data_IF_875716246264
#
_entry.id   IF_875716246264
#
_cell.length_a   1.000
_cell.length_b   1.000
_cell.length_c   1.000
_cell.angle_alpha   90.00
_cell.angle_beta   90.00
_cell.angle_gamma   90.00
#
_symmetry.space_group_name_H-M   'P 1'
#
loop_
_entity.id
_entity.type
_entity.pdbx_description
1 polymer ?
#
# COMPACT_ATOMS: atom_id res chain seq x y z
N UNK A 1 -37.45 -1.72 19.71
CA UNK A 1 -37.46 -0.82 20.84
C UNK A 1 -36.04 -0.77 21.84
N UNK A 2 -34.87 -0.44 21.20
CA UNK A 2 -33.82 0.30 22.24
C UNK A 2 -33.18 1.10 21.24
N UNK A 3 -33.43 2.38 21.36
CA UNK A 3 -32.22 3.45 20.43
C UNK A 3 -30.90 3.90 20.69
N UNK A 4 -29.78 3.07 20.73
CA UNK A 4 -28.45 4.12 21.42
C UNK A 4 -28.52 5.10 20.76
N UNK A 5 -28.18 6.19 21.31
CA UNK A 5 -28.00 7.70 21.35
C UNK A 5 -26.53 7.42 21.52
N UNK A 6 -26.38 8.86 20.09
CA UNK A 6 -25.05 9.28 20.26
C UNK A 6 -24.44 10.34 21.75
N UNK A 7 -23.12 9.77 21.69
CA UNK A 7 -21.71 10.65 22.87
C UNK A 7 -21.59 9.30 23.74
N UNK A 8 -20.96 8.49 23.35
CA UNK A 8 -20.07 7.49 24.02
C UNK A 8 -18.75 8.15 23.96
N UNK A 9 -18.37 8.31 25.17
CA UNK A 9 -16.54 8.73 25.33
C UNK A 9 -16.56 7.11 25.72
N UNK A 10 -15.15 6.54 24.69
CA UNK A 10 -14.16 5.73 25.48
C UNK A 10 -12.89 5.94 26.11
N UNK A 11 -12.81 5.73 27.20
CA UNK A 11 -11.87 6.12 28.08
C UNK A 11 -10.56 4.77 27.87
N UNK A 12 -9.63 5.09 28.00
CA UNK A 12 -8.71 3.72 28.04
C UNK A 12 -6.90 4.39 29.00
N UNK A 13 -7.19 4.15 29.94
CA UNK A 13 -6.09 5.01 31.00
C UNK A 13 -6.13 6.52 31.09
N UNK A 14 -5.21 6.97 31.07
CA UNK A 14 -4.81 8.36 31.04
C UNK A 14 -5.23 9.35 29.78
N UNK A 15 -5.87 8.46 28.95
CA UNK A 15 -5.85 9.54 27.66
C UNK A 15 -7.59 9.61 27.47
N UNK A 16 -8.02 10.28 27.36
CA UNK A 16 -9.79 10.30 26.93
C UNK A 16 -9.74 11.16 24.71
N UNK A 17 -10.25 10.06 24.03
CA UNK A 17 -9.99 10.43 22.57
C UNK A 17 -11.89 10.92 22.00
N UNK A 18 -11.75 12.07 22.09
CA UNK A 18 -13.12 12.79 21.32
C UNK A 18 -13.28 12.15 20.20
N UNK A 19 -14.32 11.51 19.49
CA UNK A 19 -14.88 11.51 18.15
C UNK A 19 -15.48 12.81 18.26
N UNK A 20 -14.86 13.28 17.16
CA UNK A 20 -15.51 14.42 16.44
C UNK A 20 -16.24 14.12 15.37
N UNK A 21 -17.17 14.52 15.59
CA UNK A 21 -18.53 14.07 14.65
C UNK A 21 -18.39 14.99 13.33
N UNK A 22 -17.70 14.88 12.16
CA UNK A 22 -18.18 16.04 11.51
C UNK A 22 -18.84 15.84 10.16
N UNK A 23 -20.02 15.48 10.41
CA UNK A 23 -20.98 15.89 9.14
C UNK A 23 -20.90 16.87 8.63
N UNK A 24 -20.29 17.34 7.99
CA UNK A 24 -20.48 18.50 6.66
C UNK A 24 -21.78 18.28 5.60
N UNK A 25 -23.17 18.39 6.07
CA UNK A 25 -24.28 18.13 5.17
C UNK A 25 -23.80 19.41 3.97
N UNK A 26 -23.62 19.19 2.85
CA UNK A 26 -23.43 20.08 1.51
C UNK A 26 -23.85 19.65 0.26
N UNK A 27 -25.39 19.79 -0.14
CA UNK A 27 -25.74 18.97 -1.21
C UNK A 27 -25.53 19.53 -2.58
N UNK A 28 -25.01 18.64 -3.35
CA UNK A 28 -24.46 18.60 -4.29
C UNK A 28 -24.84 17.05 -4.74
N UNK A 29 -26.09 16.69 -5.46
CA UNK A 29 -25.98 14.85 -5.78
C UNK A 29 -25.48 15.24 -7.82
N UNK A 30 -24.41 14.88 -7.66
CA UNK A 30 -24.10 14.54 -9.37
C UNK A 30 -23.55 13.37 -8.93
N UNK A 31 -24.15 12.27 -9.84
CA UNK A 31 -24.11 10.85 -10.11
C UNK A 31 -23.00 10.59 -10.29
N UNK A 32 -22.07 10.06 -8.86
CA UNK A 32 -20.90 8.65 -9.81
C UNK A 32 -21.44 7.74 -9.41
N UNK A 33 -22.14 7.15 -10.88
CA UNK A 33 -22.55 5.93 -10.94
C UNK A 33 -21.27 4.78 -10.32
N UNK A 34 -21.95 3.83 -8.91
CA UNK A 34 -21.44 2.92 -8.84
C UNK A 34 -20.59 2.35 -9.86
N UNK A 35 -19.96 2.11 -10.12
CA UNK A 35 -18.90 0.98 -11.07
C UNK A 35 -18.76 -0.31 -10.04
N UNK A 36 -19.79 -1.15 -10.52
CA UNK A 36 -19.66 -2.28 -10.11
C UNK A 36 -18.33 -2.98 -9.65
N UNK A 37 -18.10 -3.19 -8.40
CA UNK A 37 -16.70 -3.88 -7.97
C UNK A 37 -16.58 -4.86 -8.24
N UNK A 38 -15.42 -5.52 -9.07
CA UNK A 38 -14.59 -6.65 -9.62
C UNK A 38 -14.86 -7.72 -8.19
N UNK A 39 -15.55 -8.47 -8.78
CA UNK A 39 -15.38 -9.54 -7.04
C UNK A 39 -13.80 -10.41 -7.25
N UNK A 40 -12.90 -9.95 -8.12
CA UNK A 40 -11.70 -10.95 -7.81
C UNK A 40 -10.59 -9.55 -7.90
N UNK A 41 -11.49 -7.88 -7.20
CA UNK A 41 -10.67 -7.10 -7.23
C UNK A 41 -9.48 -7.17 -5.27
N UNK A 42 -8.03 -7.23 -5.71
CA UNK A 42 -7.55 -7.12 -4.67
C UNK A 42 -7.59 -5.92 -3.55
N UNK A 43 -6.48 -5.68 -2.48
CA UNK A 43 -6.87 -5.00 -1.50
C UNK A 43 -6.24 -4.05 -2.33
N UNK A 44 -5.21 -4.09 -3.12
CA UNK A 44 -4.62 -3.07 -4.27
C UNK A 44 -5.12 -2.29 -5.14
N UNK A 45 -5.85 -3.04 -6.03
CA UNK A 45 -7.06 -2.81 -6.82
C UNK A 45 -8.06 -1.88 -6.43
N UNK A 46 -8.38 -1.90 -4.94
CA UNK A 46 -9.69 -1.13 -4.20
C UNK A 46 -8.42 0.20 -3.78
N UNK A 47 -7.58 0.42 -3.07
CA UNK A 47 -6.77 1.27 -2.70
C UNK A 47 -6.52 2.14 -4.21
N UNK A 48 -6.20 1.96 -5.50
CA UNK A 48 -5.76 1.96 -6.46
C UNK A 48 -6.83 2.82 -6.96
N UNK A 49 -8.46 2.30 -6.95
CA UNK A 49 -9.19 2.96 -7.60
C UNK A 49 -9.80 3.92 -6.70
N UNK A 50 -9.67 3.70 -5.18
CA UNK A 50 -10.43 5.02 -4.17
C UNK A 50 -9.20 6.28 -4.28
N UNK A 51 -7.89 6.30 -5.06
CA UNK A 51 -7.22 7.06 -5.36
C UNK A 51 -7.45 8.04 -6.65
N UNK A 52 -8.15 7.47 -7.29
CA UNK A 52 -8.61 7.98 -9.07
C UNK A 52 -9.41 9.13 -8.28
N UNK A 53 -10.66 9.09 -7.57
CA UNK A 53 -11.60 9.88 -7.07
C UNK A 53 -11.16 10.89 -6.19
N UNK A 54 -9.68 10.69 -5.42
CA UNK A 54 -9.11 11.65 -4.40
C UNK A 54 -7.75 12.08 -4.77
N UNK A 55 -7.59 13.37 -4.01
CA UNK A 55 -5.88 14.32 -4.50
C UNK A 55 -5.59 14.25 -2.90
N UNK A 56 -4.91 12.87 -3.18
CA UNK A 56 -3.81 12.92 -2.30
C UNK A 56 -2.45 14.02 -1.99
N UNK A 57 -2.23 14.44 -1.16
CA UNK A 57 -1.03 15.75 -0.68
C UNK A 57 0.26 14.32 -1.01
N UNK A 58 1.41 14.57 -1.90
CA UNK A 58 2.63 13.79 -2.14
C UNK A 58 3.81 14.36 -1.33
N UNK A 59 4.40 13.69 -1.26
CA UNK A 59 5.73 14.45 -0.50
C UNK A 59 6.96 15.01 -1.57
N UNK A 60 6.49 15.39 -2.45
CA UNK A 60 7.07 16.35 -3.60
C UNK A 60 6.26 17.60 -3.56
N UNK A 61 7.27 19.01 -3.90
CA UNK A 61 6.80 19.78 -4.25
C UNK A 61 6.77 20.31 -5.52
N UNK A 62 4.98 20.64 -6.16
CA UNK A 62 5.30 20.95 -7.59
C UNK A 62 5.14 19.74 -8.38
N UNK A 63 5.48 19.80 -9.54
CA UNK A 63 6.00 18.61 -10.57
C UNK A 63 7.17 17.98 -10.05
N UNK A 64 6.96 16.62 -9.80
CA UNK A 64 8.49 15.94 -9.32
C UNK A 64 8.39 14.43 -9.44
N UNK A 65 9.35 13.61 -9.21
CA UNK A 65 9.39 12.12 -9.05
C UNK A 65 9.52 11.85 -7.82
N UNK A 66 8.20 10.69 -7.83
CA UNK A 66 7.53 10.36 -6.78
C UNK A 66 7.69 8.77 -7.05
N UNK A 67 8.29 7.78 -5.86
CA UNK A 67 8.18 6.12 -5.83
C UNK A 67 7.11 6.05 -5.15
N UNK A 68 6.22 5.62 -5.83
CA UNK A 68 5.22 4.65 -5.55
C UNK A 68 5.14 3.55 -4.80
N UNK A 69 4.91 2.95 -3.78
CA UNK A 69 4.38 1.50 -3.22
C UNK A 69 3.36 1.21 -3.19
N UNK A 70 2.95 -0.11 -3.35
CA UNK A 70 1.47 -0.65 -3.27
C UNK A 70 2.32 -1.73 -2.77
N UNK A 71 1.26 -2.07 -2.04
CA UNK A 71 1.50 -3.89 -0.63
C UNK A 71 0.28 -4.50 -0.77
N UNK A 72 0.12 -5.71 -0.27
CA UNK A 72 -0.88 -6.53 0.05
C UNK A 72 -0.60 -7.47 0.86
N UNK A 73 -1.46 -8.39 1.84
CA UNK A 73 -1.24 -9.84 2.40
C UNK A 73 -1.99 -10.50 1.26
N UNK A 74 -0.99 -11.75 0.87
CA UNK A 74 -0.98 -12.52 -0.20
C UNK A 74 -2.39 -13.39 0.46
N UNK A 75 -3.57 -13.99 -0.27
CA UNK A 75 -4.70 -14.66 0.18
C UNK A 75 -5.32 -13.98 1.71
N UNK A 76 -4.95 -12.89 2.17
CA UNK A 76 -5.63 -11.91 2.49
C UNK A 76 -6.97 -12.67 3.19
N UNK A 77 -8.04 -12.75 2.00
CA UNK A 77 -9.33 -13.51 2.23
C UNK A 77 -9.65 -15.05 2.63
N UNK A 78 -8.86 -15.83 2.35
CA UNK A 78 -8.61 -17.00 3.00
C UNK A 78 -7.93 -17.37 4.11
N UNK A 79 -7.15 -16.22 4.44
CA UNK A 79 -6.52 -16.49 5.94
C UNK A 79 -7.45 -15.83 6.74
N UNK A 80 -8.63 -14.65 6.75
CA UNK A 80 -9.28 -14.22 7.40
C UNK A 80 -9.99 -15.36 8.08
N UNK A 81 -10.50 -16.51 7.27
CA UNK A 81 -11.45 -17.11 7.34
C UNK A 81 -11.00 -18.35 7.96
N UNK A 82 -9.73 -18.78 7.83
CA UNK A 82 -8.89 -19.60 8.11
C UNK A 82 -8.81 -19.10 9.56
N UNK A 83 -8.21 -17.95 10.07
CA UNK A 83 -8.18 -17.77 11.50
C UNK A 83 -9.78 -16.86 12.20
N UNK A 84 -10.34 -16.35 11.71
CA UNK A 84 -11.74 -15.88 12.20
C UNK A 84 -11.67 -14.56 12.63
N UNK A 85 -12.43 -13.79 12.57
CA UNK A 85 -12.44 -12.08 12.51
C UNK A 85 -11.29 -11.91 13.61
N UNK A 86 -11.28 -11.77 15.07
CA UNK A 86 -10.72 -11.61 15.98
C UNK A 86 -9.13 -11.83 15.73
N UNK A 87 -8.78 -12.94 15.35
CA UNK A 87 -7.49 -12.84 15.56
C UNK A 87 -7.03 -12.74 14.34
N UNK A 88 -7.45 -12.68 13.10
CA UNK A 88 -7.37 -11.93 11.80
C UNK A 88 -6.94 -10.50 11.81
N UNK A 89 -8.08 -9.85 12.72
CA UNK A 89 -8.01 -7.40 13.40
C UNK A 89 -6.53 -8.04 14.36
N UNK A 90 -6.07 -8.67 14.71
CA UNK A 90 -4.85 -8.49 15.67
C UNK A 90 -3.87 -8.97 14.27
N UNK A 91 -4.08 -9.69 13.59
CA UNK A 91 -3.19 -9.61 12.51
C UNK A 91 -3.19 -8.53 11.50
N UNK A 92 -3.62 -7.79 11.20
CA UNK A 92 -4.01 -6.83 10.71
C UNK A 92 -3.33 -5.82 11.20
N UNK A 93 -3.68 -5.78 12.75
CA UNK A 93 -3.08 -4.42 13.28
C UNK A 93 -1.31 -4.11 13.26
N UNK A 94 -0.97 -5.69 14.07
CA UNK A 94 0.67 -5.81 13.56
C UNK A 94 1.24 -5.57 12.26
N UNK A 95 0.48 -6.16 11.38
CA UNK A 95 0.98 -5.90 10.24
C UNK A 95 1.05 -4.33 9.94
N UNK A 96 0.18 -3.44 9.76
CA UNK A 96 -0.11 -2.02 9.50
C UNK A 96 0.39 -1.19 10.71
N UNK A 97 1.24 -1.71 11.99
CA UNK A 97 1.58 -0.88 12.50
C UNK A 97 3.37 -1.02 11.82
N UNK A 98 3.78 -2.25 11.32
CA UNK A 98 4.76 -2.55 11.06
C UNK A 98 5.16 -1.95 9.89
N UNK A 99 4.06 -1.66 9.03
CA UNK A 99 4.16 -0.89 7.81
C UNK A 99 4.36 0.15 7.63
N UNK A 100 3.42 1.00 8.57
CA UNK A 100 3.45 2.65 9.13
C UNK A 100 4.81 2.74 9.67
N UNK A 101 5.29 2.23 10.83
CA UNK A 101 6.16 2.46 11.16
C UNK A 101 7.50 2.72 10.56
N UNK A 102 8.19 1.37 9.44
CA UNK A 102 8.53 1.54 8.60
C UNK A 102 8.74 2.94 7.55
N UNK A 103 7.55 3.22 7.06
CA UNK A 103 7.06 4.27 5.84
C UNK A 103 7.69 5.53 7.03
N UNK A 104 7.39 5.83 8.17
CA UNK A 104 7.78 6.53 8.90
C UNK A 104 9.01 7.21 9.12
N UNK A 105 9.68 6.19 9.33
CA UNK A 105 11.14 5.83 9.86
C UNK A 105 12.05 6.41 8.28
N UNK A 106 11.67 6.34 7.20
CA UNK A 106 11.91 6.25 5.89
C UNK A 106 11.47 7.67 5.06
N UNK A 107 10.78 8.49 5.97
CA UNK A 107 10.28 9.88 5.40
C UNK A 107 9.04 9.46 4.61
N UNK A 108 8.68 8.44 4.45
CA UNK A 108 7.65 7.82 3.52
C UNK A 108 6.36 8.45 3.69
N UNK A 109 5.45 8.25 3.11
CA UNK A 109 4.01 8.89 3.31
C UNK A 109 2.59 7.77 3.26
N UNK A 110 1.81 7.71 4.28
CA UNK A 110 0.49 6.83 3.64
C UNK A 110 -0.13 7.15 2.64
N UNK A 111 -0.27 7.25 1.99
CA UNK A 111 -1.46 7.96 0.72
C UNK A 111 -2.72 7.62 0.97
N UNK A 112 -2.69 6.22 1.07
CA UNK A 112 -3.92 5.45 1.33
C UNK A 112 -3.92 4.42 1.83
N UNK A 113 -4.76 3.67 2.31
CA UNK A 113 -4.99 2.23 2.84
C UNK A 113 -6.31 1.64 2.93
N UNK A 114 -6.47 0.35 2.84
CA UNK A 114 -7.47 -0.20 3.03
C UNK A 114 -7.46 -1.96 3.05
N UNK A 115 -8.06 -2.42 4.48
CA UNK A 115 -7.48 -3.45 5.07
C UNK A 115 -6.09 -3.56 5.05
N UNK A 116 -6.10 -4.71 4.36
CA UNK A 116 -4.18 -4.90 4.06
C UNK A 116 -3.44 -4.09 2.95
N UNK A 117 -3.99 -3.32 2.38
CA UNK A 117 -3.68 -3.34 0.99
C UNK A 117 -2.86 -1.41 1.77
N UNK A 118 -1.84 -1.13 1.10
CA UNK A 118 -1.41 0.44 1.00
C UNK A 118 -0.87 0.15 0.01
N UNK A 119 -1.43 1.64 -0.10
CA UNK A 119 -0.67 2.84 -1.32
C UNK A 119 0.11 3.88 -0.09
N UNK A 120 1.68 3.97 -0.56
CA UNK A 120 2.84 4.36 0.28
C UNK A 120 3.16 5.30 -1.07
N UNK A 121 3.38 6.57 -1.10
CA UNK A 121 4.72 7.11 -1.36
C UNK A 121 6.13 7.79 -0.69
N UNK A 122 6.94 7.99 -1.97
CA UNK A 122 8.70 8.76 -0.97
C UNK A 122 8.92 9.37 -2.10
N UNK A 123 9.46 10.15 -1.63
CA UNK A 123 11.01 11.22 -2.98
C UNK A 123 11.88 10.41 -3.30
N UNK A 124 12.25 9.40 -2.69
CA UNK A 124 13.30 8.35 -3.02
C UNK A 124 13.16 6.80 -3.27
N UNK A 125 13.43 6.39 -4.24
CA UNK A 125 13.77 5.27 -5.20
C UNK A 125 14.08 4.12 -3.84
N UNK A 126 15.29 4.66 -3.34
CA UNK A 126 16.17 3.98 -2.54
C UNK A 126 15.15 4.08 -0.52
N UNK A 127 15.04 5.21 -0.63
CA UNK A 127 13.90 5.58 0.84
C UNK A 127 12.92 4.78 1.20
N UNK A 128 12.47 4.07 -0.28
CA UNK A 128 10.92 3.13 -0.56
C UNK A 128 11.39 1.48 -0.18
N UNK A 129 12.95 1.58 -0.86
CA UNK A 129 13.36 -0.14 -0.81
C UNK A 129 13.96 -0.42 0.41
N UNK A 130 14.47 0.88 1.19
CA UNK A 130 15.12 0.65 2.37
C UNK A 130 13.93 0.46 3.19
N UNK A 131 12.76 0.62 2.92
CA UNK A 131 11.42 0.71 4.41
C UNK A 131 10.94 -0.72 3.82
N UNK A 132 10.69 -1.23 2.20
CA UNK A 132 9.91 -1.96 2.50
C UNK A 132 11.11 -3.46 2.72
N UNK A 133 12.36 -3.35 2.58
CA UNK A 133 12.78 -3.97 2.87
C UNK A 133 12.91 -4.82 4.91
N UNK A 134 13.13 -3.34 5.05
CA UNK A 134 13.09 -3.46 6.73
C UNK A 134 11.58 -4.01 7.01
N UNK A 135 10.66 -3.28 6.26
CA UNK A 135 9.36 -4.02 6.47
C UNK A 135 9.15 -5.81 6.26
N UNK A 136 9.78 -6.22 5.44
CA UNK A 136 10.03 -7.56 4.95
C UNK A 136 10.17 -8.54 6.31
N UNK A 137 11.27 -7.72 6.76
CA UNK A 137 12.49 -8.17 8.11
C UNK A 137 11.06 -8.45 8.89
N UNK A 138 10.66 -7.15 9.26
CA UNK A 138 9.80 -7.26 10.63
C UNK A 138 8.77 -8.58 10.84
N UNK A 139 8.27 -8.25 9.37
CA UNK A 139 7.20 -9.17 9.09
C UNK A 139 7.60 -10.67 9.42
N UNK A 140 9.02 -11.16 8.95
CA UNK A 140 9.18 -12.21 8.80
C UNK A 140 9.92 -12.38 10.14
N UNK A 141 10.48 -11.93 11.22
CA UNK A 141 10.84 -11.93 12.18
C UNK A 141 9.88 -12.44 13.32
N UNK A 142 8.66 -11.47 13.21
CA UNK A 142 7.03 -11.37 13.63
C UNK A 142 6.28 -12.82 13.53
N UNK A 143 6.53 -13.47 12.30
CA UNK A 143 5.78 -14.92 11.48
C UNK A 143 6.87 -15.62 11.99
N UNK A 144 8.25 -15.87 12.77
CA UNK A 144 8.73 -16.63 13.36
C UNK A 144 8.51 -17.16 14.54
N UNK A 145 8.09 -15.92 15.32
CA UNK A 145 7.49 -16.05 16.79
C UNK A 145 5.81 -16.48 16.42
N UNK A 146 5.32 -16.34 15.70
CA UNK A 146 3.99 -16.41 15.87
C UNK A 146 3.47 -17.39 14.17
N UNK A 147 4.09 -18.75 14.13
CA UNK A 147 3.73 -19.02 12.77
C UNK A 147 2.20 -19.42 12.34
N UNK A 148 1.48 -19.52 13.43
CA UNK A 148 -0.35 -19.55 12.94
C UNK A 148 -1.13 -18.56 12.65
N UNK A 149 -0.08 -17.20 12.52
CA UNK A 149 -0.76 -16.11 12.15
C UNK A 149 0.14 -15.57 11.27
N UNK A 150 1.16 -16.07 10.79
CA UNK A 150 1.84 -15.66 9.21
C UNK A 150 1.75 -15.36 7.96
N UNK A 151 1.84 -14.19 8.25
CA UNK A 151 1.25 -13.19 6.59
C UNK A 151 2.36 -13.48 5.66
N UNK A 152 2.28 -13.41 4.73
CA UNK A 152 3.12 -12.77 3.33
C UNK A 152 2.79 -11.93 2.54
N UNK A 153 3.68 -10.76 2.89
CA UNK A 153 3.19 -9.48 2.05
C UNK A 153 4.06 -9.29 0.32
N UNK A 154 2.73 -9.10 0.09
CA UNK A 154 3.93 -8.87 -1.33
C UNK A 154 3.84 -7.01 -1.78
N UNK A 155 4.62 -7.05 -2.70
CA UNK A 155 5.21 -5.20 -2.25
C UNK A 155 5.95 -5.56 -3.56
N UNK A 156 5.11 -3.92 -4.42
CA UNK A 156 5.60 -3.89 -5.98
C UNK A 156 6.10 -1.75 -5.60
N UNK A 157 6.81 -1.61 -6.60
CA UNK A 157 7.77 -0.52 -6.11
C UNK A 157 7.85 0.47 -7.65
N UNK A 158 7.23 1.26 -8.35
CA UNK A 158 7.37 1.91 -9.36
C UNK A 158 8.20 3.46 -8.80
N UNK A 159 8.33 4.27 -10.23
CA UNK A 159 8.61 5.49 -10.02
C UNK A 159 8.37 6.40 -11.07
N UNK A 160 7.65 7.50 -10.93
CA UNK A 160 7.28 8.40 -11.64
C UNK A 160 7.14 9.41 -11.56
N UNK A 161 6.59 10.53 -13.06
CA UNK A 161 6.55 12.09 -12.06
C UNK A 161 5.24 12.52 -11.83
N UNK A 162 5.15 12.85 -10.34
CA UNK A 162 3.59 13.33 -10.31
C UNK A 162 3.39 14.64 -11.34
N UNK A 163 2.91 14.77 -12.17
CA UNK A 163 2.11 16.11 -13.04
C UNK A 163 1.39 17.05 -11.66
N UNK A 164 1.65 17.80 -11.39
CA UNK A 164 0.48 18.99 -10.33
C UNK A 164 -0.58 19.49 -11.64
N UNK A 165 -0.91 19.42 -11.94
CA UNK A 165 -2.26 19.91 -12.29
C UNK A 165 -3.56 19.73 -12.04
N UNK A 166 -4.04 20.60 -11.25
CA UNK A 166 -5.57 20.77 -10.18
C UNK A 166 -5.34 19.27 -8.81
N UNK A 167 -3.98 19.30 -8.82
CA UNK A 167 -3.68 18.47 -7.19
C UNK A 167 -4.09 17.05 -7.52
N UNK A 168 -4.02 16.56 -8.77
CA UNK A 168 -4.29 14.67 -9.05
C UNK A 168 -2.67 14.39 -9.67
N UNK A 169 -2.45 13.12 -9.21
CA UNK A 169 -1.75 12.25 -9.57
C UNK A 169 -2.08 11.45 -11.18
N UNK A 170 -1.16 12.39 -12.06
CA UNK A 170 -2.15 10.73 -13.30
C UNK A 170 -1.72 9.29 -13.19
N UNK A 171 -3.01 9.04 -13.12
CA UNK A 171 -3.04 7.58 -12.68
C UNK A 171 -2.59 6.59 -13.39
N UNK A 172 -1.88 6.93 -14.42
CA UNK A 172 -0.82 5.75 -15.24
C UNK A 172 0.17 5.30 -14.38
N UNK A 173 1.32 6.35 -13.72
CA UNK A 173 2.02 5.79 -12.84
C UNK A 173 1.61 4.48 -11.35
N UNK A 174 0.16 5.02 -11.00
CA UNK A 174 -0.38 4.45 -9.65
C UNK A 174 -0.76 3.40 -10.26
N UNK A 175 -1.51 3.01 -11.83
CA UNK A 175 -1.71 1.55 -11.95
C UNK A 175 -0.80 0.98 -12.79
N UNK A 176 0.76 1.56 -12.85
CA UNK A 176 1.60 0.85 -13.50
C UNK A 176 2.13 -0.22 -11.58
N UNK A 177 2.18 1.09 -10.67
CA UNK A 177 2.98 0.57 -9.40
C UNK A 177 1.68 -0.36 -8.69
N UNK A 178 0.51 -0.44 -9.09
CA UNK A 178 -0.04 -1.52 -7.94
C UNK A 178 -0.32 -2.82 -9.03
N UNK A 179 0.18 -2.53 -10.58
CA UNK A 179 0.08 -4.28 -11.80
C UNK A 179 1.21 -4.81 -10.87
N UNK A 180 2.37 -3.82 -11.23
CA UNK A 180 3.64 -4.26 -10.35
C UNK A 180 3.46 -5.21 -9.36
N UNK A 181 2.83 -4.43 -7.85
CA UNK A 181 2.45 -5.09 -6.83
C UNK A 181 1.80 -6.38 -6.95
N UNK A 182 0.81 -6.59 -7.73
CA UNK A 182 -0.30 -7.66 -8.36
C UNK A 182 0.64 -8.44 -9.10
N UNK A 183 1.98 -8.85 -9.34
CA UNK A 183 2.61 -9.93 -10.23
C UNK A 183 3.54 -10.21 -9.11
N UNK A 184 4.19 -9.44 -7.94
CA UNK A 184 4.79 -9.96 -6.81
C UNK A 184 4.07 -11.44 -5.94
N UNK A 185 4.74 -12.16 -5.19
CA UNK A 185 4.64 -13.36 -4.71
C UNK A 185 4.82 -12.52 -3.25
N UNK A 186 3.99 -13.76 -2.69
CA UNK A 186 4.16 -13.22 -0.93
C UNK A 186 5.42 -13.45 -0.52
N UNK A 187 6.45 -12.43 0.60
CA UNK A 187 7.78 -11.96 0.84
C UNK A 187 8.41 -11.62 -0.65
N UNK A 188 7.88 -11.23 -1.64
CA UNK A 188 8.54 -10.78 -2.55
C UNK A 188 8.50 -9.27 -2.81
N UNK A 189 9.31 -8.06 -2.96
CA UNK A 189 9.35 -7.44 -3.27
C UNK A 189 10.07 -7.36 -4.99
N UNK A 190 8.84 -6.76 -5.70
CA UNK A 190 8.93 -6.41 -7.29
C UNK A 190 9.13 -5.12 -7.60
N UNK A 191 10.19 -4.54 -7.91
CA UNK A 191 10.25 -3.24 -9.01
C UNK A 191 10.73 -3.03 -9.99
N UNK A 192 9.79 -2.11 -10.32
CA UNK A 192 9.81 -1.78 -11.89
C UNK A 192 11.11 -1.37 -12.63
N UNK A 193 11.21 -1.37 -13.69
CA UNK A 193 13.00 -1.70 -14.67
C UNK A 193 13.52 0.05 -14.09
N UNK A 194 12.57 0.90 -14.23
CA UNK A 194 13.14 2.32 -13.91
C UNK A 194 13.64 2.79 -12.04
N UNK A 195 12.78 1.88 -10.98
CA UNK A 195 12.98 1.92 -9.91
C UNK A 195 15.02 1.42 -9.73
N UNK A 196 14.81 -0.11 -10.11
CA UNK A 196 16.30 -1.00 -10.27
C UNK A 196 16.99 -0.08 -10.85
N UNK A 197 17.38 0.55 -12.20
CA UNK A 197 17.99 2.09 -12.89
C UNK A 197 18.50 2.73 -12.38
N UNK A 198 17.08 3.40 -11.40
CA UNK A 198 17.97 4.45 -10.37
C UNK A 198 18.91 4.19 -9.02
N UNK A 199 18.45 3.03 -8.81
CA UNK A 199 19.21 2.19 -7.38
C UNK A 199 20.77 1.55 -7.66
N UNK A 200 20.28 1.17 -8.98
CA UNK A 200 21.29 -0.02 -9.22
C UNK A 200 23.39 0.46 -9.48
N UNK A 201 23.28 1.61 -9.14
CA UNK A 201 24.46 2.85 -9.48
C UNK A 201 25.43 2.19 -7.86
N UNK A 202 24.81 2.43 -6.71
CA UNK A 202 25.20 2.22 -5.42
C UNK A 202 25.87 0.97 -5.42
N UNK A 203 25.82 -0.16 -6.01
CA UNK A 203 26.18 -1.06 -5.87
C UNK A 203 26.07 -2.33 -4.65
N UNK A 204 25.01 -2.04 -3.72
CA UNK A 204 24.44 -2.22 -2.69
C UNK A 204 23.30 -3.26 -2.39
N UNK A 205 22.76 -3.13 -3.51
CA UNK A 205 21.28 -4.10 -3.54
C UNK A 205 21.61 -5.19 -4.69
N UNK A 206 20.90 -6.00 -4.39
CA UNK A 206 20.97 -7.25 -5.35
C UNK A 206 19.72 -7.50 -6.04
N UNK A 207 19.63 -7.60 -7.42
CA UNK A 207 18.16 -7.98 -8.00
C UNK A 207 18.42 -9.03 -8.47
N UNK A 208 17.32 -10.18 -8.70
CA UNK A 208 17.20 -11.00 -9.11
C UNK A 208 17.26 -11.06 -10.63
N UNK A 209 16.69 -12.14 -11.54
CA UNK A 209 16.28 -12.34 -12.91
C UNK A 209 14.86 -11.41 -12.96
N UNK A 210 15.32 -10.87 -14.49
CA UNK A 210 13.97 -9.60 -14.94
C UNK A 210 13.75 -10.75 -15.27
N UNK A 211 11.68 -9.95 -15.44
CA UNK A 211 11.09 -10.64 -16.19
C UNK A 211 9.90 -9.83 -17.07
N UNK A 212 9.64 -10.26 -18.00
CA UNK A 212 8.94 -9.82 -18.87
C UNK A 212 7.44 -9.90 -18.44
N UNK A 213 6.71 -8.82 -18.02
CA UNK A 213 5.28 -9.32 -17.74
C UNK A 213 4.15 -8.25 -18.66
N UNK A 214 3.27 -8.73 -18.57
CA UNK A 214 1.73 -8.21 -19.13
C UNK A 214 1.13 -7.82 -17.86
N UNK A 215 0.87 -6.39 -18.29
CA UNK A 215 0.12 -5.54 -16.72
C UNK A 215 -1.06 -5.12 -17.87
N UNK A 216 -2.05 -5.78 -16.59
CA UNK A 216 -3.45 -5.74 -16.92
C UNK A 216 -4.17 -4.58 -17.40
N UNK A 217 -4.44 -3.63 -18.07
CA UNK A 217 -4.76 -2.57 -18.79
C UNK A 217 -3.53 -1.50 -19.54
N UNK A 218 -2.49 -2.13 -19.73
CA UNK A 218 -1.53 -1.23 -20.11
C UNK A 218 -1.30 -2.35 -21.32
N UNK A 219 -0.36 -1.54 -22.50
CA UNK A 219 -0.35 -1.65 -23.22
C UNK A 219 0.93 -2.07 -23.56
N UNK A 220 2.03 -2.81 -24.28
CA UNK A 220 2.69 -3.32 -24.73
C UNK A 220 3.94 -4.78 -23.42
N UNK A 221 4.82 -5.06 -23.16
CA UNK A 221 5.79 -5.77 -22.28
C UNK A 221 6.13 -4.82 -21.11
N UNK A 222 6.85 -4.93 -20.01
CA UNK A 222 7.13 -4.58 -19.02
C UNK A 222 7.80 -5.46 -18.55
N UNK A 223 9.37 -4.80 -17.50
CA UNK A 223 10.14 -5.29 -17.40
C UNK A 223 9.80 -5.26 -15.69
N UNK A 224 10.45 -6.43 -14.82
CA UNK A 224 10.25 -6.17 -13.26
C UNK A 224 11.50 -7.01 -12.98
N UNK A 225 11.82 -6.62 -11.97
CA UNK A 225 12.74 -7.64 -11.25
C UNK A 225 13.18 -7.31 -9.69
N UNK A 226 12.96 -8.88 -9.16
CA UNK A 226 12.48 -8.84 -7.44
C UNK A 226 14.15 -8.25 -7.04
N UNK A 227 13.95 -7.99 -5.84
CA UNK A 227 14.94 -7.21 -4.68
C UNK A 227 14.76 -8.32 -3.93
N UNK A 228 16.55 -8.91 -3.86
CA UNK A 228 16.87 -9.87 -2.99
C UNK A 228 16.86 -9.33 -1.40
N UNK A 229 16.46 -9.48 -0.62
CA UNK A 229 16.07 -8.50 0.71
C UNK A 229 16.79 -9.78 1.66
N UNK A 230 16.69 -11.07 1.68
CA UNK A 230 16.54 -12.20 2.80
C UNK A 230 18.15 -13.08 2.54
N UNK A 231 18.81 -12.22 3.02
CA UNK A 231 20.39 -12.55 3.00
C UNK A 231 21.12 -12.63 3.89
#
# INVERSE_FOLDING_TARGET
PCRLGVDQVVRLGATTIELLDRVSSGRDAAAIGARQADPRATSIDLVAAAVQGARPRLPVAGNGTVTIVFSDIEGSTARAVELGDDAWMNVLHIHNSIMRRQVERHGGMEVKSQGDGFMLAFSSARAAIDAMVEAQRALSAWAASNPSSAVRVRIGIHTGEAIRRQDDFHGRHVVIAARVAGQATGGEILVSSLVREIVETRGDLRFGEERDVSLKGLTGSWRVSPLIWAS
#
